data_IF_504767687295
#
_entry.id   IF_504767687295
#
_cell.length_a   1.000
_cell.length_b   1.000
_cell.length_c   1.000
_cell.angle_alpha   90.00
_cell.angle_beta   90.00
_cell.angle_gamma   90.00
#
_symmetry.space_group_name_H-M   'P 1'
#
loop_
_entity.id
_entity.type
_entity.pdbx_description
1 polymer ?
#
# COMPACT_ATOMS: atom_id res chain seq x y z
N UNK A 1 -3.98 19.47 -1.29
CA UNK A 1 -2.80 19.37 -0.91
C UNK A 1 -2.21 17.60 -0.87
N UNK A 2 -1.08 18.05 -0.61
CA UNK A 2 -0.36 16.88 -0.76
C UNK A 2 0.39 16.29 -0.29
N UNK A 3 -0.22 14.61 0.36
CA UNK A 3 -0.20 14.42 1.07
C UNK A 3 1.32 12.78 0.19
N UNK A 4 2.35 12.12 1.27
CA UNK A 4 3.28 11.55 0.89
C UNK A 4 2.89 10.14 1.63
N UNK A 5 2.96 8.92 0.94
CA UNK A 5 2.55 7.71 1.35
C UNK A 5 4.04 6.96 1.12
N UNK A 6 4.66 5.89 2.31
CA UNK A 6 5.89 5.77 1.83
C UNK A 6 5.77 4.03 2.88
N UNK A 7 6.42 3.40 2.71
CA UNK A 7 6.40 1.78 2.88
C UNK A 7 7.37 1.80 3.97
N UNK A 8 7.39 1.11 4.85
CA UNK A 8 8.73 0.14 5.37
C UNK A 8 8.14 -1.49 5.59
N UNK A 9 9.35 -2.48 5.32
CA UNK A 9 9.04 -3.59 5.20
C UNK A 9 8.69 -4.20 4.03
N UNK A 10 9.28 -4.96 2.79
CA UNK A 10 8.67 -4.61 1.94
C UNK A 10 8.10 -6.36 1.36
N UNK A 11 6.98 -5.90 0.43
CA UNK A 11 5.65 -7.25 0.00
C UNK A 11 6.40 -8.40 0.57
N UNK A 12 7.38 -8.63 -0.68
CA UNK A 12 8.05 -9.53 -0.82
C UNK A 12 8.93 -10.74 -0.12
N UNK A 13 9.35 -9.49 1.03
CA UNK A 13 9.90 -9.92 2.28
C UNK A 13 9.27 -10.59 3.08
N UNK A 14 8.53 -11.72 2.61
CA UNK A 14 7.65 -12.18 3.44
C UNK A 14 7.28 -12.31 5.10
N UNK A 15 8.88 -13.11 5.06
CA UNK A 15 8.91 -12.83 6.49
C UNK A 15 9.27 -12.12 7.57
N UNK A 16 8.85 -10.72 7.14
CA UNK A 16 8.44 -9.47 8.04
C UNK A 16 7.43 -9.05 7.94
N UNK A 17 6.90 -8.03 8.62
CA UNK A 17 5.44 -7.26 8.40
C UNK A 17 6.00 -6.07 7.26
N UNK A 18 4.81 -5.44 6.33
CA UNK A 18 4.97 -4.41 5.63
C UNK A 18 4.04 -3.43 6.35
N UNK A 19 4.21 -2.20 6.55
CA UNK A 19 3.47 -0.80 6.86
C UNK A 19 3.67 -0.20 5.96
N UNK A 20 1.99 0.45 5.65
CA UNK A 20 2.22 1.65 4.77
C UNK A 20 1.65 2.78 5.39
N UNK A 21 2.04 4.07 5.41
CA UNK A 21 1.80 5.09 5.98
C UNK A 21 1.48 6.38 5.05
N UNK A 22 0.85 7.54 6.01
CA UNK A 22 0.57 8.74 5.10
C UNK A 22 1.49 9.72 6.02
N UNK A 23 1.84 10.86 5.38
CA UNK A 23 2.53 12.06 5.90
C UNK A 23 0.89 12.94 6.61
N UNK A 24 0.01 12.33 6.96
CA UNK A 24 -1.09 12.80 8.03
C UNK A 24 -1.24 11.97 9.01
N UNK A 25 -0.33 11.15 9.50
CA UNK A 25 -0.67 10.30 10.53
C UNK A 25 -1.09 8.83 10.68
N UNK A 26 -2.03 8.74 9.29
CA UNK A 26 -2.71 7.64 9.06
C UNK A 26 -1.78 5.95 8.51
N UNK A 27 -1.87 4.79 9.28
CA UNK A 27 -1.06 3.40 9.05
C UNK A 27 -1.51 2.59 8.66
N UNK A 28 -1.26 1.34 8.33
CA UNK A 28 -1.81 0.33 8.18
C UNK A 28 -0.36 -0.89 8.51
N UNK A 29 -0.92 -2.15 9.10
CA UNK A 29 0.36 -3.50 8.90
C UNK A 29 -0.18 -4.61 8.45
N UNK A 30 0.13 -4.77 7.57
CA UNK A 30 0.16 -6.44 6.81
C UNK A 30 1.13 -7.29 7.19
N UNK A 31 0.70 -8.46 8.37
CA UNK A 31 1.51 -9.05 9.17
C UNK A 31 2.39 -9.86 7.93
N UNK A 32 3.64 -10.72 8.20
CA UNK A 32 4.81 -11.65 8.06
C UNK A 32 3.36 -13.27 7.67
N UNK A 33 2.34 -13.30 8.46
CA UNK A 33 1.58 -14.69 8.28
C UNK A 33 0.74 -14.61 7.20
N UNK A 34 0.13 -13.47 6.92
CA UNK A 34 -0.95 -12.73 6.03
C UNK A 34 -0.33 -12.68 4.93
N UNK A 35 0.72 -12.26 4.58
CA UNK A 35 1.65 -11.92 3.41
C UNK A 35 2.16 -13.15 2.83
N UNK A 36 2.45 -14.58 3.76
CA UNK A 36 2.80 -15.33 3.07
C UNK A 36 1.76 -16.25 2.98
N UNK A 37 0.32 -16.28 3.67
CA UNK A 37 -0.59 -17.10 2.79
C UNK A 37 -1.28 -16.70 1.88
N UNK A 38 -1.26 -15.56 1.39
CA UNK A 38 -1.65 -14.57 0.04
C UNK A 38 -0.84 -14.85 -1.01
N UNK A 39 0.60 -14.71 -0.93
CA UNK A 39 1.63 -15.37 -1.63
C UNK A 39 1.33 -16.41 -2.25
N UNK A 40 0.96 -17.90 -1.38
CA UNK A 40 0.88 -18.85 -1.50
C UNK A 40 -0.47 -19.35 -2.63
N UNK A 41 -1.58 -18.22 -2.31
CA UNK A 41 -2.58 -18.32 -3.11
C UNK A 41 -2.05 -17.57 -4.45
N UNK A 42 -1.41 -16.52 -4.72
CA UNK A 42 -0.52 -16.26 -5.73
C UNK A 42 -0.13 -17.42 -6.84
N UNK A 43 0.57 -18.09 -6.47
CA UNK A 43 1.80 -19.49 -6.54
C UNK A 43 0.37 -20.38 -7.09
N UNK A 44 -0.59 -20.69 -6.70
CA UNK A 44 -1.58 -21.67 -7.16
C UNK A 44 -2.45 -21.32 -7.95
N UNK A 45 -2.71 -19.64 -7.93
CA UNK A 45 -3.26 -19.06 -9.37
C UNK A 45 -2.22 -19.02 -10.38
N UNK A 46 -0.72 -19.48 -10.34
CA UNK A 46 0.12 -19.50 -11.41
C UNK A 46 0.69 -17.79 -11.97
N UNK A 47 0.38 -16.88 -10.78
CA UNK A 47 0.49 -15.41 -11.13
C UNK A 47 1.42 -14.76 -9.81
N UNK A 48 2.72 -15.38 -9.00
CA UNK A 48 3.25 -14.88 -8.25
C UNK A 48 3.85 -13.95 -8.34
N UNK A 49 4.09 -13.30 -9.54
CA UNK A 49 4.72 -11.76 -9.81
C UNK A 49 3.89 -10.89 -9.59
N UNK A 50 2.39 -11.24 -9.79
CA UNK A 50 1.69 -10.10 -9.61
C UNK A 50 1.18 -9.96 -7.95
N UNK A 51 1.60 -10.75 -7.51
CA UNK A 51 1.41 -10.66 -5.49
C UNK A 51 1.93 -9.31 -5.01
N UNK A 52 3.58 -9.33 -5.60
CA UNK A 52 4.48 -7.74 -5.07
C UNK A 52 3.54 -6.60 -5.48
N UNK A 53 2.77 -6.61 -7.02
CA UNK A 53 2.19 -5.28 -7.31
C UNK A 53 1.35 -4.56 -6.84
N UNK A 54 -0.02 -5.90 -7.00
CA UNK A 54 -1.48 -5.86 -6.24
C UNK A 54 -1.60 -5.51 -4.98
N UNK A 55 -0.90 -6.56 -3.98
CA UNK A 55 -0.94 -6.36 -2.61
C UNK A 55 -0.30 -5.13 -1.88
N UNK A 56 0.87 -4.52 -2.55
CA UNK A 56 1.16 -3.10 -2.40
C UNK A 56 0.41 -1.66 -2.78
N UNK A 57 -0.26 -2.47 -4.07
CA UNK A 57 -1.11 -1.15 -4.80
C UNK A 57 -2.79 -0.94 -3.85
N UNK A 58 -3.02 -2.48 -3.39
CA UNK A 58 -4.74 -2.45 -2.13
C UNK A 58 -4.03 -1.32 -1.30
N UNK A 59 -2.84 -2.06 -0.56
CA UNK A 59 -2.68 -1.50 0.74
C UNK A 59 -2.50 -0.12 0.59
N UNK A 60 -1.55 0.87 -0.20
CA UNK A 60 -1.55 2.32 -0.78
C UNK A 60 -3.14 2.70 -0.71
N UNK A 61 -4.41 2.24 -1.45
CA UNK A 61 -5.48 2.33 -1.70
C UNK A 61 -5.68 2.51 -0.82
N UNK A 62 -6.19 1.62 0.24
CA UNK A 62 -6.51 1.83 1.81
C UNK A 62 -6.15 2.65 2.69
N UNK A 63 -5.07 3.05 2.84
CA UNK A 63 -4.16 4.17 2.97
C UNK A 63 -5.12 5.63 2.25
N UNK A 64 -4.97 5.56 1.10
CA UNK A 64 -5.83 6.78 0.08
C UNK A 64 -6.74 7.02 0.65
N UNK A 65 -7.63 6.03 1.45
CA UNK A 65 -9.24 6.17 1.62
C UNK A 65 -9.55 6.42 2.74
N UNK A 66 -8.11 6.59 4.03
CA UNK A 66 -8.64 7.08 5.14
C UNK A 66 -8.35 8.64 5.11
N UNK A 67 -7.82 9.34 3.86
CA UNK A 67 -7.86 10.56 4.00
C UNK A 67 -7.98 11.38 2.91
N UNK A 68 -9.14 10.28 1.81
CA UNK A 68 -9.71 10.89 0.74
C UNK A 68 -10.33 12.44 0.64
N UNK A 69 -9.82 13.12 0.05
CA UNK A 69 -10.68 14.04 -0.57
C UNK A 69 -10.40 14.55 -1.78
N UNK A 70 -11.23 15.01 -2.67
CA UNK A 70 -11.40 15.82 -3.76
C UNK A 70 -10.74 17.02 -3.92
N UNK A 71 -9.16 17.76 -2.86
CA UNK A 71 -8.78 18.51 -2.70
C UNK A 71 -7.18 17.88 -2.50
N UNK A 72 -6.80 16.50 -2.37
CA UNK A 72 -5.74 15.68 -2.27
C UNK A 72 -4.83 15.30 -2.93
N UNK A 73 -3.56 15.60 -3.28
CA UNK A 73 -2.93 14.74 -4.49
C UNK A 73 -2.12 13.92 -3.53
N UNK A 74 -1.79 12.85 -3.59
CA UNK A 74 -1.30 11.39 -3.21
C UNK A 74 0.20 11.20 -4.40
N UNK A 75 1.38 11.21 -3.47
CA UNK A 75 2.42 10.88 -3.86
C UNK A 75 3.11 9.58 -3.55
N UNK A 76 3.60 8.85 -3.75
CA UNK A 76 3.79 7.46 -3.00
C UNK A 76 5.31 7.09 -3.86
N UNK A 77 5.97 6.86 -2.28
CA UNK A 77 7.66 6.73 -2.25
C UNK A 77 7.95 5.54 -3.52
N UNK A 78 9.24 6.03 -4.56
CA UNK A 78 9.81 4.92 -5.23
C UNK A 78 10.12 3.41 -4.57
N UNK A 79 9.11 2.64 -5.10
CA UNK A 79 9.15 1.54 -4.36
C UNK A 79 9.73 0.36 -4.94
N UNK A 80 9.28 0.42 -6.34
CA UNK A 80 9.38 -1.02 -7.49
C UNK A 80 10.03 0.06 -8.51
N UNK A 81 10.88 -0.05 -9.33
CA UNK A 81 11.84 0.64 -10.23
C UNK A 81 11.06 0.28 -11.62
N UNK A 82 10.11 0.84 -12.26
CA UNK A 82 10.04 0.67 -13.83
C UNK A 82 8.52 -0.17 -13.96
N UNK A 83 8.13 -0.03 -12.38
CA UNK A 83 6.33 -0.39 -12.51
C UNK A 83 5.40 0.73 -12.12
N UNK A 84 5.50 2.01 -11.91
CA UNK A 84 4.95 2.64 -11.68
C UNK A 84 3.88 3.65 -12.20
N UNK A 85 3.65 2.82 -13.88
CA UNK A 85 2.39 3.19 -14.35
C UNK A 85 1.29 1.82 -14.31
N UNK A 86 1.75 0.55 -14.51
CA UNK A 86 1.38 -0.64 -13.62
C UNK A 86 0.53 -0.12 -12.19
N UNK A 87 1.40 -0.01 -11.56
CA UNK A 87 1.00 0.39 -9.63
C UNK A 87 0.23 1.36 -9.84
N UNK A 88 0.18 2.47 -10.22
CA UNK A 88 -0.62 3.59 -10.64
C UNK A 88 -2.05 3.04 -10.90
N UNK A 89 -2.16 2.78 -11.92
CA UNK A 89 -3.15 1.71 -12.54
C UNK A 89 -4.06 0.77 -11.58
N UNK A 90 -3.20 0.20 -10.76
CA UNK A 90 -3.84 -0.98 -9.72
C UNK A 90 -4.88 -0.48 -8.60
N UNK A 91 -3.77 0.99 -8.10
CA UNK A 91 -3.97 1.73 -7.07
C UNK A 91 -5.71 2.52 -7.87
N UNK A 92 -5.41 2.79 -8.89
CA UNK A 92 -7.07 3.68 -9.27
C UNK A 92 -7.74 2.32 -9.71
N UNK A 93 -7.60 1.31 -9.55
CA UNK A 93 -8.52 0.19 -9.81
C UNK A 93 -9.08 -0.11 -8.13
N UNK A 94 -8.28 -0.18 -7.78
CA UNK A 94 -8.85 -0.53 -6.38
C UNK A 94 -9.53 0.50 -6.02
N UNK A 95 -9.15 1.68 -5.50
CA UNK A 95 -10.29 3.05 -5.45
C UNK A 95 -11.58 2.78 -6.18
N UNK A 96 -11.69 2.80 -7.01
CA UNK A 96 -12.65 2.21 -7.88
C UNK A 96 -13.69 1.60 -7.41
N UNK A 97 -13.05 0.17 -7.46
CA UNK A 97 -13.75 -1.12 -6.20
C UNK A 97 -14.03 -0.41 -4.43
N UNK A 98 -13.47 0.51 -4.37
CA UNK A 98 -14.06 1.04 -2.69
C UNK A 98 -14.86 2.13 -3.11
N UNK A 99 -15.27 2.64 -4.19
CA UNK A 99 -16.16 3.93 -4.41
C UNK A 99 -15.41 5.22 -4.41
N UNK A 100 -14.16 5.37 -4.47
CA UNK A 100 -13.61 6.74 -4.37
C UNK A 100 -13.19 6.42 -6.21
N UNK A 101 -12.96 7.62 -6.65
CA UNK A 101 -13.41 8.38 -7.99
C UNK A 101 -12.12 9.14 -8.27
N UNK A 102 -11.10 9.39 -8.29
CA UNK A 102 -10.49 10.33 -8.28
C UNK A 102 -9.90 10.52 -9.39
N UNK A 103 -9.54 11.66 -9.89
CA UNK A 103 -8.62 12.10 -11.43
C UNK A 103 -7.25 11.73 -11.57
N UNK A 104 -7.16 11.34 -13.03
CA UNK A 104 -5.83 10.01 -12.80
C UNK A 104 -4.38 10.98 -12.53
N UNK A 105 -4.57 12.38 -12.46
CA UNK A 105 -3.24 12.70 -12.10
C UNK A 105 -3.89 13.07 -10.49
N UNK A 106 -4.08 12.73 -9.63
CA UNK A 106 -3.96 12.88 -8.22
C UNK A 106 -3.23 11.68 -7.83
N UNK A 107 -2.85 10.74 -8.61
CA UNK A 107 -1.56 9.82 -7.70
C UNK A 107 -0.56 9.62 -8.78
N UNK A 108 0.81 9.81 -8.10
CA UNK A 108 2.16 10.06 -8.85
C UNK A 108 2.79 9.73 -7.54
N UNK A 109 4.23 8.76 -8.51
CA UNK A 109 5.27 8.61 -7.99
C UNK A 109 6.45 9.20 -8.12
N UNK A 110 6.93 9.09 -7.34
CA UNK A 110 8.44 10.34 -6.85
C UNK A 110 9.15 9.76 -5.57
N UNK A 111 10.29 10.17 -5.62
CA UNK A 111 11.36 10.01 -4.45
C UNK A 111 11.00 10.92 -3.00
N UNK A 112 10.62 10.13 -2.15
CA UNK A 112 10.24 10.56 -0.72
C UNK A 112 11.19 10.53 -0.10
N UNK A 113 12.08 11.27 0.08
CA UNK A 113 13.25 11.48 0.91
C UNK A 113 13.18 10.83 2.43
N UNK A 114 14.28 10.37 3.10
CA UNK A 114 13.72 10.21 4.60
C UNK A 114 13.30 10.83 5.54
N UNK A 115 13.44 12.11 4.85
CA UNK A 115 12.99 13.46 6.04
C UNK A 115 11.61 13.38 6.02
N UNK A 116 10.62 12.68 5.52
CA UNK A 116 9.13 12.57 5.11
C UNK A 116 8.27 12.58 6.39
N UNK A 117 7.14 12.62 6.72
CA UNK A 117 6.44 12.19 7.87
C UNK A 117 6.48 10.59 7.17
N UNK A 118 5.71 10.50 6.11
CA UNK A 118 5.35 9.86 5.83
C UNK A 118 6.19 8.39 5.96
N UNK A 119 7.45 9.16 6.12
CA UNK A 119 8.89 7.31 5.83
C UNK A 119 9.01 7.45 7.66
N UNK A 120 8.90 8.68 8.38
CA UNK A 120 9.15 8.74 9.63
C UNK A 120 8.38 7.42 10.58
N UNK A 121 6.90 7.76 10.03
CA UNK A 121 5.76 7.22 10.68
C UNK A 121 5.83 5.67 10.03
N UNK A 122 6.31 5.42 8.83
CA UNK A 122 5.98 3.85 8.49
C UNK A 122 7.45 3.11 9.18
N UNK A 123 8.57 3.20 9.28
CA UNK A 123 9.65 3.02 10.11
C UNK A 123 9.88 3.01 11.24
N UNK A 124 8.99 3.98 12.41
CA UNK A 124 8.41 4.22 13.72
C UNK A 124 7.78 2.42 13.99
N UNK A 125 6.70 2.40 13.32
CA UNK A 125 5.66 1.48 13.03
C UNK A 125 6.06 0.10 12.62
N UNK A 126 6.63 0.14 11.56
CA UNK A 126 7.61 -0.81 11.55
C UNK A 126 8.87 -1.67 12.73
N UNK A 127 9.18 -0.33 13.66
CA UNK A 127 10.48 -1.05 14.79
C UNK A 127 9.11 -1.27 16.17
N UNK A 128 8.11 -0.84 16.33
CA UNK A 128 7.29 -1.16 17.47
C UNK A 128 6.86 -2.45 17.30
N UNK A 129 6.78 -2.77 18.79
CA UNK A 129 5.96 -4.05 18.99
C UNK A 129 4.68 -3.81 19.55
N UNK A 130 3.74 -5.17 18.94
CA UNK A 130 2.45 -5.12 18.97
C UNK A 130 2.07 -3.95 17.54
N UNK A 131 0.57 -4.74 16.77
CA UNK A 131 0.52 -3.80 15.69
C UNK A 131 -1.15 -3.49 15.62
N UNK A 132 -1.45 -2.78 16.66
CA UNK A 132 -3.59 -1.90 16.10
C UNK A 132 -4.01 -2.02 15.41
N UNK A 133 -3.40 -1.26 14.41
CA UNK A 133 -3.44 -1.04 12.75
C UNK A 133 -3.43 -2.21 12.07
N UNK A 134 -4.04 -3.80 12.12
CA UNK A 134 -3.64 -4.86 11.72
C UNK A 134 -4.56 -4.96 10.78
N UNK A 135 -4.20 -5.06 9.41
CA UNK A 135 -5.10 -5.14 8.08
C UNK A 135 -4.73 -6.79 8.31
N UNK A 136 -6.05 -7.79 7.87
CA UNK A 136 -6.17 -9.05 7.85
C UNK A 136 -6.13 -9.27 6.16
N UNK A 137 -6.02 -10.50 5.70
CA UNK A 137 -6.49 -11.37 4.78
C UNK A 137 -7.42 -11.27 3.63
N UNK A 138 -8.05 -11.32 4.61
CA UNK A 138 -9.92 -11.14 4.01
C UNK A 138 -10.55 -9.83 3.48
N UNK A 139 -10.21 -8.90 4.29
CA UNK A 139 -10.12 -7.22 3.55
C UNK A 139 -9.76 -7.42 2.65
N UNK A 140 -8.27 -7.80 2.08
CA UNK A 140 -7.38 -7.54 0.77
C UNK A 140 -8.04 -8.72 -0.13
N UNK A 141 -8.49 -10.02 0.13
CA UNK A 141 -9.01 -10.99 -0.71
C UNK A 141 -10.15 -9.99 -1.15
N UNK A 142 -10.71 -9.63 -0.67
CA UNK A 142 -12.82 -8.98 -0.40
C UNK A 142 -12.15 -8.03 -1.65
N UNK A 143 -11.32 -6.86 -1.84
CA UNK A 143 -10.71 -5.63 -2.73
C UNK A 143 -10.21 -6.60 -4.06
N UNK A 144 -9.37 -7.15 -3.69
CA UNK A 144 -8.86 -7.94 -4.78
C UNK A 144 -9.88 -8.43 -5.87
N UNK A 145 -11.03 -9.37 -4.98
CA UNK A 145 -12.09 -10.39 -5.99
C UNK A 145 -13.00 -9.87 -6.47
N UNK A 146 -13.36 -8.15 -5.72
CA UNK A 146 -14.77 -7.64 -6.56
C UNK A 146 -14.42 -7.34 -7.77
#
# INVERSE_FOLDING_TARGET
MRIEIDQSGKVEATAIKTVIADSKGHYITFSAVDKQSLQHIYRLANRPRMFVYEVFSVLVAIIIKQTYSPENSYTIDTEYLHQDDLIINLILQYLKKMKIYPDKDYVSISQIGKKSEAHKLAYLKYKTRGHPKKIKIDKILKILLQ
#
